data_IF_369521464461
#
_entry.id   IF_369521464461
#
_cell.length_a   1.000
_cell.length_b   1.000
_cell.length_c   1.000
_cell.angle_alpha   90.00
_cell.angle_beta   90.00
_cell.angle_gamma   90.00
#
_symmetry.space_group_name_H-M   'P 1'
#
loop_
_entity.id
_entity.type
_entity.pdbx_description
1 polymer ?
#
# COMPACT_ATOMS: atom_id res chain seq x y z
N UNK A 1 8.43 -18.98 -50.22
CA UNK A 1 8.92 -18.61 -49.09
C UNK A 1 9.92 -19.22 -48.51
N UNK A 2 11.58 -19.13 -48.79
CA UNK A 2 12.56 -19.75 -48.81
C UNK A 2 12.94 -19.60 -46.91
N UNK A 3 13.28 -21.06 -46.55
CA UNK A 3 13.91 -20.88 -45.39
C UNK A 3 15.57 -20.75 -45.32
N UNK A 4 16.12 -20.09 -44.65
CA UNK A 4 17.85 -20.02 -45.08
C UNK A 4 18.51 -20.86 -43.89
N UNK A 5 19.65 -21.33 -43.98
CA UNK A 5 20.03 -22.78 -43.16
C UNK A 5 21.00 -21.89 -41.95
N UNK A 6 21.08 -22.91 -40.81
CA UNK A 6 22.15 -22.66 -40.19
C UNK A 6 23.38 -22.02 -40.03
N UNK A 7 24.32 -21.89 -39.22
CA UNK A 7 26.08 -21.84 -38.86
C UNK A 7 25.64 -21.91 -37.61
N UNK A 8 26.97 -21.91 -37.12
CA UNK A 8 27.38 -22.95 -35.70
C UNK A 8 27.96 -21.94 -34.66
N UNK A 9 28.21 -22.60 -33.37
CA UNK A 9 28.81 -22.28 -31.87
C UNK A 9 30.13 -22.07 -32.15
N UNK A 10 30.70 -20.78 -31.06
CA UNK A 10 31.54 -20.91 -30.88
C UNK A 10 31.76 -21.24 -29.44
N UNK A 11 32.96 -21.95 -29.00
CA UNK A 11 32.81 -21.86 -27.18
C UNK A 11 33.92 -20.45 -26.63
N UNK A 12 33.91 -19.92 -25.83
CA UNK A 12 35.18 -19.59 -24.95
C UNK A 12 34.87 -20.17 -23.61
N UNK A 13 35.80 -20.80 -22.80
CA UNK A 13 36.54 -20.63 -21.36
C UNK A 13 37.36 -19.64 -21.09
N UNK A 14 37.79 -18.86 -20.32
CA UNK A 14 38.51 -18.38 -19.28
C UNK A 14 37.92 -17.46 -17.94
N UNK A 15 38.43 -17.58 -16.70
CA UNK A 15 39.17 -17.92 -16.21
C UNK A 15 39.40 -17.84 -14.91
N UNK A 16 39.95 -18.78 -13.98
CA UNK A 16 40.08 -17.62 -12.58
C UNK A 16 40.38 -16.44 -12.31
N UNK A 17 40.06 -15.53 -11.45
CA UNK A 17 40.74 -14.61 -10.43
C UNK A 17 39.87 -15.13 -9.01
N UNK A 18 40.71 -15.52 -7.72
CA UNK A 18 40.42 -15.79 -6.47
C UNK A 18 40.87 -15.09 -5.87
N UNK A 19 40.64 -13.80 -5.60
CA UNK A 19 41.18 -12.40 -5.06
C UNK A 19 40.33 -12.48 -3.84
N UNK A 20 40.94 -13.16 -2.77
CA UNK A 20 41.05 -13.23 -1.53
C UNK A 20 41.56 -12.01 -0.68
N UNK A 21 40.06 -11.01 0.20
CA UNK A 21 40.77 -9.71 0.57
C UNK A 21 40.65 -10.08 2.03
N UNK A 22 40.80 -10.51 3.15
CA UNK A 22 40.97 -10.67 4.43
C UNK A 22 41.01 -9.33 4.71
N UNK A 23 39.40 -8.95 5.34
CA UNK A 23 39.82 -7.45 5.50
C UNK A 23 39.68 -7.59 7.53
N UNK A 24 40.43 -6.84 8.13
CA UNK A 24 40.33 -7.28 9.86
C UNK A 24 39.32 -7.65 10.14
N UNK A 25 38.89 -8.56 11.12
CA UNK A 25 38.15 -8.49 12.33
C UNK A 25 38.25 -7.24 13.51
N UNK A 26 37.08 -6.22 12.81
CA UNK A 26 36.22 -5.38 14.12
C UNK A 26 35.51 -6.24 14.34
N UNK A 27 35.16 -6.57 15.55
CA UNK A 27 34.23 -7.45 16.38
C UNK A 27 33.44 -6.04 16.84
N UNK A 28 32.49 -5.85 15.67
CA UNK A 28 31.34 -4.86 16.17
C UNK A 28 30.42 -6.09 17.38
N UNK A 29 30.41 -5.55 18.32
CA UNK A 29 30.21 -6.38 19.15
C UNK A 29 28.09 -5.50 18.93
N UNK A 30 27.76 -6.26 18.23
CA UNK A 30 26.76 -6.15 17.83
C UNK A 30 25.74 -6.69 19.29
N UNK A 31 25.38 -5.66 20.02
CA UNK A 31 23.69 -6.04 21.08
C UNK A 31 23.06 -6.95 20.67
N UNK A 32 23.46 -8.23 21.01
CA UNK A 32 22.49 -9.24 20.67
C UNK A 32 21.89 -9.68 21.71
N UNK A 33 21.11 -8.40 22.20
CA UNK A 33 19.84 -8.34 22.68
C UNK A 33 18.71 -7.33 22.77
N UNK A 34 18.71 -7.28 20.96
CA UNK A 34 17.10 -6.06 20.70
C UNK A 34 16.31 -7.36 20.67
N UNK A 35 15.57 -7.71 22.10
CA UNK A 35 14.78 -8.57 21.95
C UNK A 35 13.29 -7.77 21.21
N UNK A 36 12.82 -8.71 20.50
CA UNK A 36 11.44 -8.23 20.09
C UNK A 36 10.55 -7.65 20.60
N UNK A 37 10.94 -6.11 20.98
CA UNK A 37 10.10 -5.38 21.12
C UNK A 37 8.98 -4.64 20.31
N UNK A 38 8.41 -5.71 20.21
CA UNK A 38 7.02 -5.95 18.87
C UNK A 38 6.12 -5.00 19.41
N UNK A 39 6.58 -3.33 19.26
CA UNK A 39 5.72 -1.95 19.68
C UNK A 39 4.72 -1.55 19.27
N UNK A 40 3.54 -2.10 19.96
CA UNK A 40 2.66 -1.77 20.01
C UNK A 40 2.24 -0.63 19.11
N UNK A 41 0.96 -0.61 18.04
CA UNK A 41 0.91 0.40 16.85
C UNK A 41 0.67 1.79 17.99
N UNK A 42 -0.23 1.63 19.01
CA UNK A 42 -0.37 2.47 19.64
C UNK A 42 0.74 3.74 20.14
N UNK A 43 1.95 3.26 20.35
CA UNK A 43 3.04 3.94 21.09
C UNK A 43 3.58 4.66 19.52
N UNK A 44 3.47 4.20 18.57
CA UNK A 44 4.11 5.18 17.42
C UNK A 44 3.38 6.31 17.16
N UNK A 45 4.08 7.56 16.80
CA UNK A 45 3.64 8.71 16.12
C UNK A 45 2.87 8.14 14.92
N UNK A 46 1.69 8.77 14.79
CA UNK A 46 1.03 8.66 13.89
C UNK A 46 1.44 8.58 12.42
N UNK A 47 2.33 9.58 11.98
CA UNK A 47 2.82 9.71 10.80
C UNK A 47 4.02 8.55 10.29
N UNK A 48 4.51 8.05 11.53
CA UNK A 48 5.08 6.50 11.32
C UNK A 48 4.49 5.40 10.76
N UNK A 49 3.56 5.57 11.68
CA UNK A 49 1.92 4.09 11.44
C UNK A 49 1.63 4.43 9.83
N UNK A 50 1.56 5.60 9.32
CA UNK A 50 0.81 6.04 7.94
C UNK A 50 1.95 5.72 6.84
N UNK A 51 3.52 6.14 7.37
CA UNK A 51 4.63 5.54 6.46
C UNK A 51 4.47 4.72 6.04
N UNK A 52 4.80 3.61 6.90
CA UNK A 52 4.65 1.84 7.37
C UNK A 52 3.64 1.40 6.94
N UNK A 53 1.94 2.07 7.02
CA UNK A 53 1.30 1.50 5.74
C UNK A 53 1.29 1.46 4.65
N UNK A 54 1.56 3.00 4.24
CA UNK A 54 1.77 2.86 3.08
C UNK A 54 2.67 2.09 1.93
N UNK A 55 3.77 1.39 2.48
CA UNK A 55 4.82 0.77 1.82
C UNK A 55 4.25 -0.25 2.01
N UNK A 56 3.48 -1.07 3.15
CA UNK A 56 2.63 -2.12 3.20
C UNK A 56 1.47 -2.11 2.27
N UNK A 57 0.60 -1.15 2.05
CA UNK A 57 -0.41 -1.26 0.92
C UNK A 57 0.07 -1.93 -0.65
N UNK A 58 1.18 -0.84 -1.01
CA UNK A 58 1.78 -0.73 -2.09
C UNK A 58 2.32 -2.37 -2.57
N UNK A 59 2.79 -3.19 -1.41
CA UNK A 59 2.69 -4.19 -1.84
C UNK A 59 1.53 -5.38 -1.32
N UNK A 60 0.15 -5.13 -0.65
CA UNK A 60 -0.75 -5.59 -1.15
C UNK A 60 -2.10 -5.61 -1.44
N UNK A 61 -1.85 -4.39 -2.60
CA UNK A 61 -2.73 -3.85 -3.10
C UNK A 61 -2.37 -5.32 -4.65
N UNK A 62 -3.90 -5.71 -4.70
CA UNK A 62 -4.06 -6.75 -6.03
C UNK A 62 -5.61 -6.58 -6.64
N UNK A 63 -5.23 -7.26 -7.93
CA UNK A 63 -6.86 -7.19 -9.09
C UNK A 63 -7.41 -8.35 -8.16
N UNK A 64 -7.45 -9.05 -6.98
CA UNK A 64 -8.63 -9.81 -6.45
C UNK A 64 -9.18 -9.04 -5.71
N UNK A 65 -8.42 -7.60 -4.66
CA UNK A 65 -9.30 -7.21 -3.91
C UNK A 65 -9.94 -5.43 -4.74
N UNK A 66 -9.77 -5.28 -5.61
CA UNK A 66 -9.90 -4.49 -6.57
C UNK A 66 -12.06 -4.61 -6.60
N UNK A 67 -12.85 -3.42 -6.19
CA UNK A 67 -13.86 -3.23 -7.23
C UNK A 67 -13.85 -3.20 -8.60
N UNK A 68 -12.61 -2.95 -9.27
CA UNK A 68 -12.92 -3.13 -10.81
C UNK A 68 -11.46 -3.90 -11.48
N UNK A 69 -11.51 -5.04 -10.96
CA UNK A 69 -10.42 -5.63 -11.76
C UNK A 69 -9.90 -6.08 -12.99
N UNK A 70 -10.89 -5.14 -14.10
CA UNK A 70 -10.35 -5.19 -15.33
C UNK A 70 -9.86 -3.65 -15.92
N UNK A 71 -9.87 -3.11 -14.75
CA UNK A 71 -9.23 -1.60 -14.59
C UNK A 71 -8.35 -1.62 -13.84
N UNK A 72 -7.84 -3.18 -12.92
CA UNK A 72 -6.40 -2.70 -12.28
C UNK A 72 -5.46 -3.09 -12.78
N UNK A 73 -4.29 -2.45 -12.92
CA UNK A 73 -2.83 -2.32 -13.13
C UNK A 73 -1.90 -2.39 -12.31
N UNK A 74 -0.58 -2.57 -12.35
CA UNK A 74 0.81 -2.50 -11.46
C UNK A 74 0.94 -1.01 -11.62
N UNK A 75 0.38 -0.12 -12.43
CA UNK A 75 0.51 0.94 -12.53
C UNK A 75 -0.52 2.08 -11.62
N UNK A 76 -1.56 1.13 -11.60
CA UNK A 76 -2.81 1.47 -10.83
C UNK A 76 -3.39 0.92 -9.81
N UNK A 77 -2.29 0.52 -8.26
CA UNK A 77 -2.46 -0.49 -7.98
C UNK A 77 -3.43 0.07 -6.92
N UNK A 78 -3.65 0.67 -6.52
CA UNK A 78 -4.74 1.70 -5.75
C UNK A 78 -6.38 1.70 -6.30
N UNK A 79 -6.65 0.82 -7.40
CA UNK A 79 -7.45 1.04 -8.45
C UNK A 79 -8.98 0.61 -7.89
N UNK A 80 -10.21 0.82 -7.21
CA UNK A 80 -10.94 0.21 -6.80
C UNK A 80 -10.52 -0.55 -5.63
N UNK A 81 -9.60 0.27 -4.77
CA UNK A 81 -9.25 -0.85 -3.63
C UNK A 81 -9.08 0.61 -2.08
N UNK A 82 -9.36 1.61 -2.50
CA UNK A 82 -9.29 3.25 -1.84
C UNK A 82 -10.54 2.75 -0.64
N UNK A 83 -11.32 2.34 -0.35
CA UNK A 83 -12.60 2.31 0.56
C UNK A 83 -11.74 1.25 1.49
N UNK A 84 -11.45 0.10 1.35
CA UNK A 84 -10.66 -0.82 1.98
C UNK A 84 -9.69 -0.68 2.84
N UNK A 85 -9.00 0.43 1.85
CA UNK A 85 -7.59 0.97 2.24
C UNK A 85 -7.76 2.14 3.54
N UNK A 86 -8.93 2.97 3.53
CA UNK A 86 -8.89 3.82 4.15
C UNK A 86 -9.94 3.59 5.91
N UNK A 87 -10.78 2.48 5.35
CA UNK A 87 -10.91 1.75 6.40
C UNK A 87 -10.23 0.57 7.44
N UNK A 88 -8.80 0.20 6.99
CA UNK A 88 -7.85 -0.44 7.19
C UNK A 88 -6.44 0.57 8.00
N UNK A 89 -6.28 1.85 7.74
CA UNK A 89 -5.70 2.69 7.80
C UNK A 89 -6.34 3.39 9.30
N UNK A 90 -7.82 3.54 9.24
CA UNK A 90 -8.65 3.75 10.49
C UNK A 90 -8.24 2.81 11.96
N UNK A 91 -8.25 1.68 11.40
CA UNK A 91 -8.25 0.41 12.71
C UNK A 91 -6.73 0.96 13.25
N UNK A 92 -5.69 1.63 12.53
CA UNK A 92 -4.87 1.66 13.23
C UNK A 92 -4.38 3.15 13.80
N UNK A 93 -4.45 3.89 13.19
CA UNK A 93 -4.88 5.35 13.82
C UNK A 93 -6.12 6.04 14.01
N UNK A 94 -7.36 4.80 13.88
CA UNK A 94 -8.60 6.12 14.82
C UNK A 94 -8.82 6.88 13.40
N UNK A 95 -10.10 7.65 14.37
CA UNK A 95 -10.49 9.04 13.32
C UNK A 95 -12.01 8.71 13.15
N UNK A 96 -11.90 9.66 11.94
CA UNK A 96 -13.14 9.66 11.57
C UNK A 96 -13.10 9.56 9.90
N UNK A 97 -13.82 8.32 9.42
CA UNK A 97 -13.69 8.01 7.90
C UNK A 97 -14.61 9.29 6.92
N UNK A 98 -14.27 9.97 6.02
CA UNK A 98 -14.63 10.67 5.47
C UNK A 98 -14.75 10.44 3.72
N UNK A 99 -15.58 11.09 2.94
CA UNK A 99 -15.63 11.10 2.08
C UNK A 99 -15.57 12.33 0.78
N UNK A 100 -14.70 12.01 -0.22
CA UNK A 100 -14.45 13.36 -0.89
C UNK A 100 -14.57 12.59 -2.22
N UNK A 101 -15.05 13.23 -3.57
CA UNK A 101 -14.56 13.38 -4.74
C UNK A 101 -13.18 13.52 -5.85
N UNK A 102 -13.18 12.26 -6.08
CA UNK A 102 -11.82 12.31 -7.24
C UNK A 102 -12.23 13.14 -8.68
N UNK A 103 -11.85 14.05 -9.34
CA UNK A 103 -12.37 14.47 -10.88
C UNK A 103 -11.33 13.87 -11.19
N UNK A 104 -11.71 13.14 -12.34
CA UNK A 104 -10.64 12.41 -13.14
C UNK A 104 -11.51 12.32 -14.58
N UNK A 105 -11.29 13.42 -15.52
CA UNK A 105 -12.00 13.48 -17.15
C UNK A 105 -13.58 13.25 -16.43
N UNK A 106 -14.42 13.71 -15.56
CA UNK A 106 -15.75 13.81 -16.13
C UNK A 106 -16.38 12.89 -15.27
N UNK A 107 -15.49 12.06 -14.58
CA UNK A 107 -16.71 11.06 -13.55
C UNK A 107 -15.86 11.15 -12.25
N UNK A 108 -16.70 11.41 -11.66
CA UNK A 108 -16.32 11.38 -9.81
C UNK A 108 -16.66 9.74 -9.62
N UNK A 109 -14.97 9.37 -8.55
CA UNK A 109 -15.16 8.29 -8.08
C UNK A 109 -14.89 8.50 -6.68
N UNK A 110 -15.67 8.23 -5.49
CA UNK A 110 -15.21 8.32 -4.00
C UNK A 110 -13.83 8.15 -3.60
N UNK A 111 -13.53 9.15 -2.79
CA UNK A 111 -12.20 8.93 -2.38
C UNK A 111 -12.19 9.08 -0.74
N UNK A 112 -11.49 7.92 0.05
CA UNK A 112 -11.93 8.15 1.00
C UNK A 112 -10.65 9.05 2.24
N UNK A 113 -10.57 9.49 3.16
CA UNK A 113 -9.78 9.76 3.90
C UNK A 113 -10.26 10.37 5.24
N UNK A 114 -8.74 10.33 6.29
CA UNK A 114 -9.46 10.33 7.73
C UNK A 114 -9.50 11.63 8.66
N UNK A 115 -9.97 12.01 9.48
CA UNK A 115 -9.84 13.08 10.11
C UNK A 115 -9.67 12.85 11.53
N UNK A 116 -7.92 12.75 12.24
CA UNK A 116 -7.92 12.43 13.36
C UNK A 116 -7.87 13.69 14.28
N UNK A 117 -7.92 14.20 15.08
CA UNK A 117 -8.87 15.45 15.92
C UNK A 117 -8.87 16.64 14.71
N UNK A 118 -7.78 17.55 14.34
CA UNK A 118 -7.90 17.98 13.42
C UNK A 118 -7.30 18.45 12.13
N UNK A 119 -6.70 17.00 12.03
CA UNK A 119 -5.73 16.49 11.53
C UNK A 119 -6.39 15.96 10.14
N UNK A 120 -6.34 16.50 9.12
CA UNK A 120 -6.90 15.14 7.78
C UNK A 120 -5.42 14.58 7.80
N UNK A 121 -5.62 12.96 7.48
CA UNK A 121 -4.88 11.80 7.18
C UNK A 121 -5.57 11.91 6.01
N UNK A 122 -4.69 11.65 4.91
CA UNK A 122 -4.76 11.56 3.18
C UNK A 122 -3.73 10.76 2.45
N UNK A 123 -3.73 9.05 3.17
CA UNK A 123 -2.00 8.53 3.23
C UNK A 123 -2.15 8.00 1.66
N UNK A 124 -3.37 8.02 0.35
CA UNK A 124 -3.39 8.12 -0.86
C UNK A 124 -3.16 9.44 -1.56
N UNK A 125 -2.99 10.93 -0.89
CA UNK A 125 -2.62 11.74 -1.81
C UNK A 125 -1.42 11.96 -2.49
N UNK A 126 -0.40 11.40 -1.98
CA UNK A 126 0.84 10.99 -2.73
C UNK A 126 0.62 10.04 -3.70
N UNK A 127 0.06 9.12 -3.59
CA UNK A 127 -0.11 7.94 -4.57
C UNK A 127 -1.07 8.41 -5.77
N UNK A 128 -2.12 9.30 -5.76
CA UNK A 128 -3.21 9.41 -6.41
C UNK A 128 -3.13 11.28 -6.80
N UNK A 129 -2.32 11.66 -5.98
CA UNK A 129 -2.53 13.14 -6.65
C UNK A 129 -1.54 13.48 -7.81
N UNK A 130 -0.53 12.31 -7.83
CA UNK A 130 0.19 12.30 -9.37
C UNK A 130 -0.95 12.18 -10.47
N UNK A 131 -2.22 11.82 -10.52
CA UNK A 131 -3.17 10.98 -11.12
C UNK A 131 -4.43 11.59 -11.42
N UNK A 132 -4.99 12.33 -10.90
CA UNK A 132 -5.94 12.92 -10.45
C UNK A 132 -6.14 13.83 -9.45
N UNK A 133 -6.67 15.67 -9.64
CA UNK A 133 -6.90 16.28 -8.96
C UNK A 133 -8.26 16.58 -7.89
N UNK A 134 -7.63 16.07 -6.54
CA UNK A 134 -9.00 15.99 -5.76
C UNK A 134 -9.46 17.59 -5.37
N UNK A 135 -10.83 17.83 -6.31
CA UNK A 135 -11.23 19.03 -6.78
C UNK A 135 -12.35 19.17 -5.08
N UNK A 136 -13.13 18.28 -4.49
CA UNK A 136 -14.44 18.56 -3.72
C UNK A 136 -14.28 17.62 -2.36
N UNK A 137 -14.18 18.49 -1.15
CA UNK A 137 -14.95 17.44 0.01
C UNK A 137 -15.81 18.09 0.09
N UNK A 138 -17.14 17.60 0.12
CA UNK A 138 -18.69 17.96 0.32
C UNK A 138 -18.40 17.55 1.63
N UNK A 139 -18.56 18.79 1.95
CA UNK A 139 -18.85 19.11 3.95
C UNK A 139 -20.81 18.35 3.45
N UNK A 140 -21.28 18.57 2.70
CA UNK A 140 -22.86 18.36 2.93
C UNK A 140 -23.57 16.72 2.98
N UNK A 141 -22.06 15.95 2.59
CA UNK A 141 -22.59 14.34 3.01
C UNK A 141 -22.29 14.07 4.28
N UNK A 142 -23.37 14.13 4.98
CA UNK A 142 -23.04 14.13 6.16
C UNK A 142 -22.12 13.16 6.74
N UNK A 143 -21.13 13.61 8.11
CA UNK A 143 -20.30 12.24 8.03
C UNK A 143 -20.48 11.50 9.07
N UNK A 144 -22.11 10.84 9.02
CA UNK A 144 -22.45 10.09 9.92
C UNK A 144 -22.51 8.54 9.85
N UNK A 145 -21.69 7.96 8.72
CA UNK A 145 -21.98 6.37 8.69
C UNK A 145 -20.55 6.21 7.18
N UNK A 146 -19.58 6.55 7.40
CA UNK A 146 -19.06 6.13 6.09
C UNK A 146 -18.20 4.65 6.58
N UNK A 147 -17.91 4.78 7.55
CA UNK A 147 -17.50 3.10 7.84
C UNK A 147 -18.88 2.19 8.19
N UNK A 148 -19.38 2.66 8.48
CA UNK A 148 -20.71 1.38 8.77
C UNK A 148 -21.51 1.01 7.46
N UNK A 149 -21.78 2.23 6.89
CA UNK A 149 -22.21 2.58 5.60
C UNK A 149 -21.57 1.72 4.67
N UNK A 150 -19.92 1.81 4.40
CA UNK A 150 -18.83 1.02 3.84
C UNK A 150 -18.67 -0.41 4.15
N UNK A 151 -18.89 -1.02 5.23
CA UNK A 151 -19.08 -2.37 6.16
C UNK A 151 -20.49 -2.95 5.66
N UNK A 152 -21.64 -2.45 5.72
CA UNK A 152 -23.13 -2.61 5.52
C UNK A 152 -22.76 -3.30 4.13
N UNK A 153 -22.30 -3.03 3.28
CA UNK A 153 -22.05 -3.52 1.81
C UNK A 153 -20.97 -5.19 1.57
N UNK A 154 -21.97 -6.23 1.23
CA UNK A 154 -21.00 -7.30 1.44
C UNK A 154 -19.65 -7.56 0.43
N UNK A 155 -19.73 -6.57 -0.36
CA UNK A 155 -18.84 -6.64 -1.29
C UNK A 155 -17.76 -6.06 -0.52
N UNK A 156 -17.66 -4.86 0.06
CA UNK A 156 -16.42 -3.88 0.57
C UNK A 156 -16.81 -4.65 1.92
N UNK A 157 -17.26 -5.16 3.02
CA UNK A 157 -16.98 -5.88 4.04
C UNK A 157 -15.64 -7.38 3.71
N UNK A 158 -16.52 -7.88 2.81
CA UNK A 158 -15.74 -9.12 2.46
C UNK A 158 -14.19 -8.73 2.21
N UNK A 159 -13.84 -7.68 1.28
CA UNK A 159 -13.05 -7.51 0.84
C UNK A 159 -12.11 -6.65 1.74
N UNK A 160 -12.09 -5.90 2.70
CA UNK A 160 -12.06 -5.13 3.81
C UNK A 160 -11.59 -6.50 4.87
N UNK A 161 -12.09 -7.78 4.98
CA UNK A 161 -12.11 -8.43 5.76
C UNK A 161 -10.60 -9.22 5.81
N UNK A 162 -10.46 -9.43 4.42
CA UNK A 162 -9.09 -10.01 3.92
C UNK A 162 -8.09 -8.91 4.01
N UNK A 163 -7.80 -8.18 3.23
CA UNK A 163 -7.06 -7.08 3.17
C UNK A 163 -6.58 -6.42 4.56
N UNK A 164 -7.43 -6.15 5.54
CA UNK A 164 -7.19 -6.09 6.88
C UNK A 164 -6.83 -7.36 8.07
N UNK A 165 -6.49 -8.38 7.48
CA UNK A 165 -5.99 -9.42 7.73
C UNK A 165 -4.85 -9.16 7.06
N UNK A 166 -4.17 -9.53 5.95
CA UNK A 166 -3.00 -9.25 5.62
C UNK A 166 -1.78 -7.66 5.62
N UNK A 167 -2.94 -6.98 6.27
CA UNK A 167 -2.18 -5.64 6.76
C UNK A 167 -2.10 -5.89 8.25
N UNK A 168 -2.45 -6.45 8.86
CA UNK A 168 -1.99 -7.10 10.39
C UNK A 168 -0.90 -7.77 10.33
N UNK A 169 -1.04 -8.35 9.30
CA UNK A 169 0.01 -9.49 9.25
C UNK A 169 1.33 -9.03 9.13
N UNK A 170 1.61 -8.59 7.93
CA UNK A 170 3.07 -7.55 7.48
C UNK A 170 3.21 -6.12 8.58
N UNK A 171 2.04 -5.82 9.29
CA UNK A 171 2.71 -4.92 10.10
C UNK A 171 2.79 -4.91 11.51
N UNK A 172 2.59 -6.74 11.89
CA UNK A 172 4.01 -6.89 13.08
C UNK A 172 4.44 -8.36 12.56
N UNK A 173 5.12 -8.23 11.26
CA UNK A 173 6.00 -8.97 10.84
C UNK A 173 7.42 -7.97 10.91
#
# INVERSE_FOLDING_TARGET
MSFGPEQPRENRDSSSDDGGLVLPSSEIILPSDAGDLKLSPHLLPVDAVLHELTEIFGHLWSRELSTSPESWDVYKPWWGQLDITALSIQDFVGGELKQARLSSAGQGAPYYYLTVGNTNIDPLRETVTHVAEVKEYTDELEAFTTRTLLLSMPLVSQRYSRFAARVREAFAA
#
